data_IF_541543374512
#
_entry.id   IF_541543374512
#
_cell.length_a   1.000
_cell.length_b   1.000
_cell.length_c   1.000
_cell.angle_alpha   90.00
_cell.angle_beta   90.00
_cell.angle_gamma   90.00
#
_symmetry.space_group_name_H-M   'P 1'
#
loop_
_entity.id
_entity.type
_entity.pdbx_description
1 polymer ?
#
# COMPACT_ATOMS: atom_id res chain seq x y z
N UNK A 1 17.44 11.32 -13.76
CA UNK A 1 16.30 11.07 -14.33
C UNK A 1 16.10 9.74 -14.66
N UNK A 2 16.06 8.76 -13.75
CA UNK A 2 15.97 7.49 -14.08
C UNK A 2 14.81 6.86 -14.81
N UNK A 3 15.12 5.68 -15.48
CA UNK A 3 14.20 5.57 -16.65
C UNK A 3 12.90 4.72 -16.54
N UNK A 4 12.23 4.92 -17.18
CA UNK A 4 10.70 3.86 -17.61
C UNK A 4 11.44 2.44 -17.37
N UNK A 5 9.89 1.45 -17.35
CA UNK A 5 10.77 0.07 -16.56
C UNK A 5 11.16 -0.85 -18.07
N UNK A 6 12.15 -1.26 -18.04
CA UNK A 6 13.20 -1.93 -19.24
C UNK A 6 11.55 -2.93 -19.52
N UNK A 7 11.73 -2.96 -20.97
CA UNK A 7 10.80 -3.99 -20.93
C UNK A 7 10.26 -5.31 -20.44
N UNK A 8 11.70 -5.92 -19.71
CA UNK A 8 11.79 -7.11 -19.60
C UNK A 8 10.97 -7.08 -18.16
N UNK A 9 10.66 -5.84 -17.24
CA UNK A 9 10.51 -5.50 -15.86
C UNK A 9 8.50 -5.33 -16.18
N UNK A 10 8.02 -5.42 -17.09
CA UNK A 10 6.78 -5.91 -17.21
C UNK A 10 6.21 -6.90 -17.73
N UNK A 11 6.82 -7.58 -18.52
CA UNK A 11 6.86 -9.20 -18.56
C UNK A 11 7.18 -10.11 -16.87
N UNK A 12 7.91 -10.00 -16.33
CA UNK A 12 8.03 -9.96 -14.99
C UNK A 12 6.83 -10.00 -14.12
N UNK A 13 6.31 -8.53 -14.09
CA UNK A 13 4.56 -8.20 -13.76
C UNK A 13 3.61 -9.23 -14.21
N UNK A 14 3.63 -9.09 -15.22
CA UNK A 14 2.72 -10.35 -15.65
C UNK A 14 2.65 -11.57 -15.45
N UNK A 15 3.51 -11.70 -15.57
CA UNK A 15 4.25 -13.38 -14.93
C UNK A 15 3.54 -13.70 -13.49
N UNK A 16 4.15 -12.66 -12.44
CA UNK A 16 3.56 -12.74 -11.11
C UNK A 16 2.37 -12.05 -11.21
N UNK A 17 1.22 -11.85 -11.97
CA UNK A 17 0.08 -12.03 -12.07
C UNK A 17 -0.56 -13.00 -12.07
N UNK A 18 -0.21 -13.59 -12.91
CA UNK A 18 -0.57 -15.31 -13.56
C UNK A 18 -0.29 -16.06 -12.62
N UNK A 19 0.87 -15.98 -12.03
CA UNK A 19 1.24 -17.22 -10.87
C UNK A 19 -0.06 -16.72 -9.49
N UNK A 20 0.16 -15.25 -9.19
CA UNK A 20 -0.85 -15.08 -7.72
C UNK A 20 -2.39 -15.22 -8.27
N UNK A 21 -2.83 -15.16 -9.52
CA UNK A 21 -4.35 -15.74 -10.01
C UNK A 21 -4.49 -17.14 -10.30
N UNK A 22 -3.61 -17.65 -10.51
CA UNK A 22 -3.60 -19.40 -10.65
C UNK A 22 -3.77 -19.42 -8.85
N UNK A 23 -3.06 -18.88 -7.87
CA UNK A 23 -2.55 -19.16 -6.10
C UNK A 23 -4.05 -18.67 -5.42
N UNK A 24 -4.80 -17.88 -5.99
CA UNK A 24 -5.99 -17.01 -5.30
C UNK A 24 -7.04 -18.26 -4.99
N UNK A 25 -7.42 -19.10 -5.94
CA UNK A 25 -8.76 -20.23 -5.20
C UNK A 25 -7.97 -21.42 -3.97
N UNK A 26 -6.76 -21.65 -4.09
CA UNK A 26 -6.41 -22.64 -3.49
C UNK A 26 -6.22 -22.17 -1.60
N UNK A 27 -5.39 -20.67 -2.17
CA UNK A 27 -4.78 -20.01 -1.21
C UNK A 27 -4.77 -18.70 -1.16
N UNK A 28 -5.94 -18.29 -1.05
CA UNK A 28 -6.17 -16.75 -1.10
C UNK A 28 -5.36 -15.55 -0.42
N UNK A 29 -5.30 -16.50 1.02
CA UNK A 29 -4.37 -15.22 2.01
C UNK A 29 -3.01 -14.85 1.45
N UNK A 30 -2.31 -16.04 1.11
CA UNK A 30 -1.13 -16.18 0.52
C UNK A 30 -1.10 -15.17 -1.38
N UNK A 31 -2.10 -15.39 -2.31
CA UNK A 31 -1.95 -14.67 -3.16
C UNK A 31 -1.85 -12.93 -3.33
N UNK A 32 -3.25 -13.20 -2.00
CA UNK A 32 -3.04 -11.58 -1.66
C UNK A 32 -1.78 -10.73 -1.28
N UNK A 33 -1.14 -11.51 -0.15
CA UNK A 33 -0.10 -10.97 0.22
C UNK A 33 1.21 -11.16 -0.70
N UNK A 34 1.23 -11.88 -1.99
CA UNK A 34 2.50 -11.65 -3.33
C UNK A 34 1.81 -10.68 -4.14
N UNK A 35 0.13 -10.35 -4.18
CA UNK A 35 -0.65 -8.96 -5.07
C UNK A 35 0.27 -7.84 -4.12
N UNK A 36 -0.22 -7.39 -2.94
CA UNK A 36 0.60 -6.62 -2.14
C UNK A 36 1.94 -6.22 -2.39
N UNK A 37 3.54 -7.51 -2.12
CA UNK A 37 4.57 -7.26 -2.36
C UNK A 37 4.51 -6.62 -4.26
N UNK A 38 4.02 -7.38 -5.03
CA UNK A 38 4.27 -7.21 -6.32
C UNK A 38 4.15 -5.75 -6.79
N UNK A 39 2.57 -5.25 -5.92
CA UNK A 39 2.53 -3.85 -5.91
C UNK A 39 3.53 -2.52 -5.53
N UNK A 40 4.21 -2.82 -3.98
CA UNK A 40 5.16 -2.50 -3.84
C UNK A 40 6.45 -2.34 -4.65
N UNK A 41 6.90 -3.75 -5.05
CA UNK A 41 7.90 -3.58 -6.19
C UNK A 41 7.56 -2.70 -7.29
N UNK A 42 6.11 -2.61 -7.95
CA UNK A 42 5.89 -2.06 -9.27
C UNK A 42 5.77 -0.69 -9.10
N UNK A 43 5.56 -0.15 -7.57
CA UNK A 43 5.37 1.68 -6.67
C UNK A 43 7.54 2.08 -7.08
N UNK A 44 8.00 0.49 -6.84
CA UNK A 44 9.05 0.97 -6.60
C UNK A 44 10.08 1.37 -8.64
N UNK A 45 9.31 0.75 -9.19
CA UNK A 45 10.12 0.49 -10.57
C UNK A 45 9.00 1.83 -11.23
N UNK A 46 8.15 2.59 -10.34
CA UNK A 46 7.76 3.69 -10.75
C UNK A 46 6.49 3.39 -12.17
N UNK A 47 6.10 2.35 -11.79
CA UNK A 47 4.97 1.86 -12.85
C UNK A 47 3.58 1.80 -12.04
N UNK A 48 2.76 3.16 -11.72
CA UNK A 48 1.68 3.38 -11.22
C UNK A 48 0.52 2.85 -11.53
N UNK A 49 -0.11 2.64 -12.61
CA UNK A 49 -1.27 1.73 -13.27
C UNK A 49 -0.87 0.26 -12.82
N UNK A 50 0.53 -0.56 -13.29
CA UNK A 50 0.81 -1.41 -12.71
C UNK A 50 0.57 -1.69 -11.20
N UNK A 51 1.40 -0.85 -10.59
CA UNK A 51 0.98 -0.97 -9.25
C UNK A 51 -0.67 -1.05 -7.97
N UNK A 52 -1.38 -0.06 -9.39
CA UNK A 52 -2.83 -0.11 -8.80
C UNK A 52 -3.77 -1.30 -8.76
N UNK A 53 -3.32 -1.51 -10.29
CA UNK A 53 -3.88 -3.28 -10.87
C UNK A 53 -4.05 -3.91 -9.58
N UNK A 54 -2.66 -4.05 -9.37
CA UNK A 54 -2.10 -5.39 -8.16
C UNK A 54 -2.57 -5.14 -6.70
N UNK A 55 -2.93 -4.16 -6.40
CA UNK A 55 -3.81 -3.48 -5.10
C UNK A 55 -5.44 -3.37 -5.41
N UNK A 56 -5.81 -3.46 -6.45
CA UNK A 56 -7.55 -3.71 -6.98
C UNK A 56 -7.43 -5.30 -6.70
N UNK A 57 -6.51 -6.23 -7.40
CA UNK A 57 -6.69 -7.69 -7.61
C UNK A 57 -6.60 -7.99 -5.97
N UNK A 58 -5.71 -7.76 -5.11
CA UNK A 58 -5.90 -7.55 -3.53
C UNK A 58 -7.03 -7.48 -3.21
N UNK A 59 -8.04 -6.48 -3.24
CA UNK A 59 -9.09 -5.92 -2.89
C UNK A 59 -10.03 -7.35 -3.49
N UNK A 60 -10.15 -7.46 -4.46
CA UNK A 60 -10.87 -8.79 -5.43
C UNK A 60 -11.00 -9.92 -4.14
N UNK A 61 -9.96 -10.06 -3.78
CA UNK A 61 -9.38 -11.51 -3.13
C UNK A 61 -9.75 -11.19 -1.92
N UNK A 62 -10.04 -9.96 -0.82
CA UNK A 62 -10.71 -9.79 -0.15
C UNK A 62 -12.01 -9.78 0.69
N UNK A 63 -12.48 -8.85 -1.26
CA UNK A 63 -14.13 -9.29 -0.79
C UNK A 63 -14.78 -11.20 -1.59
N UNK A 64 -13.50 -11.46 -2.30
CA UNK A 64 -14.57 -12.87 -3.03
C UNK A 64 -14.15 -13.85 -2.44
N UNK A 65 -12.52 -14.10 -1.44
CA UNK A 65 -12.70 -15.41 -1.34
C UNK A 65 -12.03 -15.34 -0.30
N UNK A 66 -12.23 -14.44 0.93
CA UNK A 66 -11.81 -14.46 2.31
C UNK A 66 -12.76 -13.95 3.17
N UNK A 67 -13.33 -15.28 4.01
CA UNK A 67 -14.28 -16.04 4.73
C UNK A 67 -14.20 -15.26 6.11
N UNK A 68 -12.86 -15.89 6.94
CA UNK A 68 -12.34 -15.70 7.93
C UNK A 68 -12.14 -14.92 8.42
N UNK A 69 -13.18 -14.15 9.74
CA UNK A 69 -12.96 -12.93 10.29
C UNK A 69 -11.68 -12.67 10.98
N UNK A 70 -10.62 -13.66 10.93
CA UNK A 70 -9.27 -13.09 11.47
C UNK A 70 -8.60 -12.80 10.26
N UNK A 71 -8.30 -13.85 10.00
CA UNK A 71 -7.68 -13.33 8.11
C UNK A 71 -7.75 -12.35 7.52
N UNK A 72 -9.58 -11.90 7.61
CA UNK A 72 -9.77 -10.49 6.73
C UNK A 72 -9.14 -9.40 7.42
N UNK A 73 -8.98 -9.23 9.13
CA UNK A 73 -8.36 -8.17 9.89
C UNK A 73 -6.82 -8.05 9.39
N UNK A 74 -6.65 -9.32 9.47
CA UNK A 74 -4.80 -9.27 8.82
C UNK A 74 -4.55 -8.88 7.88
N UNK A 75 -5.21 -9.49 6.52
CA UNK A 75 -5.41 -9.11 5.32
C UNK A 75 -5.28 -7.54 5.36
N UNK A 76 -6.42 -7.00 5.52
CA UNK A 76 -6.73 -5.50 5.77
C UNK A 76 -5.49 -4.70 6.55
N UNK A 77 -4.90 -4.97 8.08
CA UNK A 77 -3.55 -4.32 8.12
C UNK A 77 -2.58 -4.49 7.18
N UNK A 78 -2.80 -5.40 6.32
CA UNK A 78 -1.43 -5.82 5.13
C UNK A 78 -1.83 -4.98 3.99
N UNK A 79 -3.35 -4.89 3.61
CA UNK A 79 -3.17 -4.15 2.48
C UNK A 79 -3.31 -2.21 3.14
N UNK A 80 -3.50 -1.96 3.93
CA UNK A 80 -3.37 -0.64 4.70
C UNK A 80 -1.96 -0.19 4.64
N UNK A 81 -1.14 -0.93 4.88
CA UNK A 81 0.68 -1.17 5.25
C UNK A 81 1.18 -0.84 4.10
N UNK A 82 0.46 -1.77 2.83
CA UNK A 82 1.40 -1.54 1.10
C UNK A 82 0.79 -0.56 1.12
N UNK A 83 -0.55 -0.17 1.42
CA UNK A 83 -0.91 1.57 0.63
C UNK A 83 0.00 2.77 1.33
N UNK A 84 0.33 2.98 2.40
CA UNK A 84 0.96 3.62 3.09
C UNK A 84 2.42 3.57 2.64
N UNK A 85 3.32 2.36 2.29
CA UNK A 85 4.57 2.02 1.65
C UNK A 85 4.26 2.79 0.25
N UNK A 86 3.50 2.45 -0.50
CA UNK A 86 3.43 3.05 -1.86
C UNK A 86 3.62 4.25 -1.98
N UNK A 87 4.14 5.09 -2.68
CA UNK A 87 4.53 6.22 -2.67
C UNK A 87 4.06 7.33 -4.38
N UNK A 88 4.10 6.29 -5.22
CA UNK A 88 3.61 6.84 -6.73
C UNK A 88 2.66 7.16 -7.23
N UNK A 89 1.42 6.51 -6.70
CA UNK A 89 0.18 6.94 -7.15
C UNK A 89 0.21 8.70 -6.54
N UNK A 90 -1.32 8.62 -7.94
CA UNK A 90 -2.06 10.01 -8.11
C UNK A 90 -2.69 10.15 -6.73
N UNK A 91 -2.62 11.55 -6.19
CA UNK A 91 -3.74 11.82 -5.16
C UNK A 91 -5.23 10.85 -5.11
N UNK A 92 -5.71 11.19 -5.98
CA UNK A 92 -6.61 10.55 -6.37
C UNK A 92 -7.23 9.12 -5.82
N UNK A 93 -6.20 8.49 -6.78
CA UNK A 93 -5.95 7.26 -6.24
C UNK A 93 -5.88 7.02 -5.34
N UNK A 94 -5.14 7.13 -4.80
CA UNK A 94 -4.55 7.42 -2.88
C UNK A 94 -5.69 7.01 -2.34
N UNK A 95 -6.33 8.49 -2.60
CA UNK A 95 -7.83 8.49 -1.76
C UNK A 95 -8.66 7.94 -2.43
N UNK A 96 -8.95 7.36 -3.35
CA UNK A 96 -10.17 6.57 -3.64
C UNK A 96 -9.73 4.68 -2.76
N UNK A 97 -8.50 4.58 -3.17
CA UNK A 97 -7.97 3.02 -2.53
C UNK A 97 -8.06 3.27 -0.79
N UNK A 98 -7.72 4.15 -0.47
CA UNK A 98 -7.81 4.60 0.88
C UNK A 98 -9.37 4.74 2.05
N UNK A 99 -10.10 5.25 1.35
CA UNK A 99 -11.55 5.08 1.20
C UNK A 99 -12.18 3.71 1.15
N UNK A 100 -11.43 2.92 0.18
CA UNK A 100 -11.74 1.68 0.34
C UNK A 100 -11.74 0.84 1.68
N UNK A 101 -10.11 0.67 1.63
CA UNK A 101 -9.76 0.02 3.49
C UNK A 101 -10.52 0.82 4.51
N UNK A 102 -11.00 1.84 4.63
CA UNK A 102 -11.36 2.34 5.75
C UNK A 102 -13.32 1.72 5.37
N UNK A 103 -13.49 1.77 4.47
CA UNK A 103 -14.82 0.63 4.54
C UNK A 103 -14.82 -0.19 4.52
N UNK A 104 -14.02 -0.95 4.43
CA UNK A 104 -13.95 -2.37 5.12
C UNK A 104 -13.62 -2.48 6.45
N UNK A 105 -12.72 -1.77 6.99
CA UNK A 105 -12.41 -2.01 8.33
C UNK A 105 -13.92 -1.47 8.36
N UNK A 106 -14.67 -0.48 8.98
CA UNK A 106 -15.88 -0.18 9.28
C UNK A 106 -16.31 -1.06 9.04
N UNK A 107 -16.41 -1.95 8.46
CA UNK A 107 -17.71 -3.58 8.31
C UNK A 107 -16.83 -4.82 8.55
N UNK A 108 -16.06 -4.69 9.45
CA UNK A 108 -15.70 -5.66 10.36
C UNK A 108 -16.34 -6.33 11.12
N UNK A 109 -16.37 -7.65 11.54
CA UNK A 109 -17.64 -8.08 12.37
C UNK A 109 -17.00 -7.96 13.76
N UNK A 110 -16.04 -8.12 14.16
CA UNK A 110 -15.21 -7.81 15.56
C UNK A 110 -14.82 -6.30 15.95
N UNK A 111 -15.79 -6.02 16.96
CA UNK A 111 -15.65 -4.54 17.83
C UNK A 111 -13.98 -3.95 18.03
N UNK A 112 -13.41 -5.10 18.44
CA UNK A 112 -12.12 -4.52 18.47
C UNK A 112 -10.72 -4.27 17.42
N UNK A 113 -11.20 -5.22 16.55
CA UNK A 113 -10.66 -4.94 15.63
C UNK A 113 -10.86 -4.19 14.44
N UNK A 114 -12.74 -4.02 14.40
CA UNK A 114 -12.95 -2.62 13.63
C UNK A 114 -12.22 -1.38 14.03
N UNK A 115 -11.95 -1.01 15.60
CA UNK A 115 -11.98 0.23 15.99
C UNK A 115 -10.00 0.13 16.26
N UNK A 116 -9.32 -0.56 15.92
CA UNK A 116 -8.14 -0.93 15.80
C UNK A 116 -7.87 -0.51 14.22
N UNK A 117 -8.88 -1.21 12.91
CA UNK A 117 -8.25 -1.00 11.88
C UNK A 117 -9.07 0.37 11.06
N UNK A 118 -10.10 1.23 11.94
CA UNK A 118 -10.28 1.89 11.85
C UNK A 118 -9.76 3.25 12.10
N UNK A 119 -8.59 3.45 13.15
CA UNK A 119 -7.50 4.25 13.42
C UNK A 119 -6.38 4.10 12.59
N UNK A 120 -6.19 3.06 12.46
CA UNK A 120 -5.15 2.57 11.27
C UNK A 120 -5.45 2.71 10.03
N UNK A 121 -6.41 2.78 9.18
CA UNK A 121 -6.88 3.29 8.19
C UNK A 121 -6.85 5.12 8.15
N UNK A 122 -7.32 5.52 9.07
CA UNK A 122 -7.16 7.43 9.22
C UNK A 122 -5.89 7.72 8.98
N UNK A 123 -4.80 7.25 9.37
CA UNK A 123 -3.33 7.30 9.23
C UNK A 123 -3.09 7.19 7.26
N UNK A 124 -3.92 6.78 6.61
CA UNK A 124 -3.75 7.05 5.26
C UNK A 124 -4.11 8.41 4.92
N UNK A 125 -5.23 8.95 5.42
CA UNK A 125 -5.26 10.51 4.92
C UNK A 125 -4.21 11.42 5.22
N UNK A 126 -3.58 11.12 6.62
CA UNK A 126 -2.66 11.85 7.34
C UNK A 126 -1.28 11.97 6.28
N UNK A 127 -0.75 11.25 5.82
CA UNK A 127 0.45 11.52 4.31
C UNK A 127 -0.12 11.88 2.92
N UNK A 128 -1.10 12.30 2.57
CA UNK A 128 -1.56 12.42 1.29
C UNK A 128 -1.80 14.31 1.54
N UNK A 129 -1.72 14.78 2.58
CA UNK A 129 -1.39 16.06 2.74
C UNK A 129 0.19 16.80 3.04
N UNK A 130 1.10 16.98 1.89
CA UNK A 130 2.27 17.33 2.39
C UNK A 130 2.35 19.07 3.12
N UNK A 131 1.38 20.01 2.85
CA UNK A 131 0.88 20.96 3.20
C UNK A 131 0.45 21.07 4.92
N UNK A 132 0.19 20.29 5.43
CA UNK A 132 -0.24 19.94 6.84
C UNK A 132 0.56 19.36 7.74
N UNK A 133 1.99 18.80 7.37
CA UNK A 133 2.94 18.34 7.75
C UNK A 133 3.18 19.35 9.14
N UNK A 134 2.55 19.89 10.37
CA UNK A 134 2.95 20.72 11.46
C UNK A 134 4.45 19.95 11.45
N UNK A 135 5.65 20.57 10.86
CA UNK A 135 6.96 20.06 11.32
C UNK A 135 7.40 19.86 12.83
N UNK A 136 7.37 18.44 12.70
CA UNK A 136 7.42 17.62 14.07
C UNK A 136 8.69 18.09 14.57
N UNK A 137 9.25 18.50 15.72
CA UNK A 137 10.28 18.64 16.51
C UNK A 137 11.52 17.47 15.38
N UNK A 138 11.15 16.04 15.58
CA UNK A 138 11.91 15.31 15.21
C UNK A 138 12.34 15.60 13.69
N UNK A 139 11.39 16.39 13.15
CA UNK A 139 11.93 16.34 11.22
C UNK A 139 13.09 17.90 11.40
N UNK A 140 12.74 18.90 12.28
CA UNK A 140 12.75 19.85 12.54
C UNK A 140 15.03 19.39 12.74
N UNK A 141 14.57 18.75 13.84
CA UNK A 141 16.03 18.79 14.65
C UNK A 141 16.70 17.77 13.40
N UNK A 142 16.92 16.76 12.99
CA UNK A 142 17.35 16.52 11.59
C UNK A 142 18.07 17.19 10.67
N UNK A 143 17.21 18.14 10.23
CA UNK A 143 17.07 19.12 9.26
C UNK A 143 18.56 20.17 9.85
N UNK A 144 17.97 20.44 11.06
CA UNK A 144 19.40 21.28 11.82
C UNK A 144 20.88 20.39 11.71
N UNK A 145 20.97 19.32 12.05
CA UNK A 145 22.59 18.40 12.39
C UNK A 145 23.09 18.15 10.77
N UNK A 146 22.03 18.33 9.40
CA UNK A 146 22.60 18.13 8.32
C UNK A 146 22.86 18.89 7.05
N UNK A 147 23.15 20.06 7.62
CA UNK A 147 23.76 21.36 7.27
C UNK A 147 25.07 22.46 7.25
N UNK A 148 26.01 21.30 8.23
CA UNK A 148 26.75 21.64 8.27
C UNK A 148 28.74 21.19 8.47
N UNK A 149 28.25 20.30 7.22
CA UNK A 149 29.88 19.60 6.95
C UNK A 149 30.24 19.86 5.34
N UNK A 150 29.47 20.60 4.68
CA UNK A 150 29.58 20.66 2.59
C UNK A 150 30.38 22.36 2.47
N UNK A 151 30.63 23.12 3.28
CA UNK A 151 31.23 24.34 3.02
C UNK A 151 32.73 24.66 4.01
N UNK A 152 33.56 23.74 4.00
CA UNK A 152 34.74 24.05 4.13
C UNK A 152 35.66 22.61 3.13
N UNK A 153 35.92 22.89 2.53
CA UNK A 153 37.25 22.06 1.41
C UNK A 153 36.95 22.72 0.18
#
# INVERSE_FOLDING_TARGET
>A
VPAAPAAGARRVFQFLHEVATALAPPFPALALQLFLQAAGAADAARAPGIAYEFISQAFLIYEEELADSRAQARALESMAGALRACVAFDPSDRDALATKVAQYAAKLLRRPDQCRLVALAAHLFWEAYPGLRLSSPRTAAAAAQGGAVVAAA
#
